data_IF_577016741066
#
_entry.id   IF_577016741066
#
_cell.length_a   1.000
_cell.length_b   1.000
_cell.length_c   1.000
_cell.angle_alpha   90.00
_cell.angle_beta   90.00
_cell.angle_gamma   90.00
#
_symmetry.space_group_name_H-M   'P 1'
#
loop_
_entity.id
_entity.type
_entity.pdbx_description
1 polymer ?
#
# COMPACT_ATOMS: atom_id res chain seq x y z
N UNK A 1 -15.17 2.93 20.09
CA UNK A 1 -15.17 2.59 19.04
C UNK A 1 -13.65 3.33 18.55
N UNK A 2 -12.72 2.68 18.12
CA UNK A 2 -11.65 2.86 17.50
C UNK A 2 -11.79 4.21 16.07
N UNK A 3 -11.47 5.58 16.80
CA UNK A 3 -12.04 6.00 15.15
C UNK A 3 -10.92 5.47 14.27
N UNK A 4 -11.13 4.74 12.95
CA UNK A 4 -10.20 4.65 12.07
C UNK A 4 -10.79 5.42 11.36
N UNK A 5 -10.07 6.42 11.23
CA UNK A 5 -9.67 7.09 9.86
C UNK A 5 -10.24 6.69 8.85
N UNK A 6 -10.90 7.25 7.89
CA UNK A 6 -11.68 6.49 6.33
C UNK A 6 -9.96 5.94 5.58
N UNK A 7 -9.49 5.37 6.10
CA UNK A 7 -8.27 5.02 4.95
C UNK A 7 -9.29 4.17 3.59
N UNK A 8 -9.74 5.03 3.00
CA UNK A 8 -10.56 5.08 1.87
C UNK A 8 -9.90 3.98 0.89
N UNK A 9 -9.29 2.78 0.89
CA UNK A 9 -8.69 1.91 -0.07
C UNK A 9 -9.03 2.63 -1.25
N UNK A 10 -7.72 1.92 -2.26
CA UNK A 10 -7.79 1.65 -3.15
C UNK A 10 -7.93 0.17 -3.65
N UNK A 11 -8.23 0.07 -4.74
CA UNK A 11 -8.21 -1.17 -5.50
C UNK A 11 -9.10 -1.74 -5.36
N UNK A 12 -10.23 -1.80 -4.72
CA UNK A 12 -11.87 -2.56 -4.18
C UNK A 12 -12.32 -1.95 -5.24
N UNK A 13 -14.04 -2.91 -5.58
CA UNK A 13 -14.77 -2.09 -6.37
C UNK A 13 -16.00 -2.72 -5.69
N UNK A 14 -16.92 -1.84 -5.94
CA UNK A 14 -18.91 -1.59 -5.68
C UNK A 14 -19.27 -1.67 -6.95
N UNK A 15 -20.72 -2.10 -7.47
CA UNK A 15 -21.12 -2.19 -8.90
C UNK A 15 -22.24 -1.28 -8.20
N UNK A 16 -22.29 -0.18 -9.34
CA UNK A 16 -23.68 0.20 -9.22
C UNK A 16 -24.50 0.55 -10.29
N UNK A 17 -25.90 0.83 -10.26
CA UNK A 17 -26.92 0.67 -11.30
C UNK A 17 -26.80 2.42 -12.25
N UNK A 18 -27.77 2.65 -12.76
CA UNK A 18 -28.42 3.68 -13.97
C UNK A 18 -28.32 4.32 -13.19
N UNK A 19 -28.78 4.42 -11.84
CA UNK A 19 -29.08 5.89 -11.09
C UNK A 19 -27.92 5.83 -9.75
N UNK A 20 -27.29 5.12 -10.20
CA UNK A 20 -25.68 5.33 -8.96
C UNK A 20 -25.83 4.69 -7.79
N UNK A 21 -26.99 3.49 -7.72
CA UNK A 21 -27.28 2.93 -6.76
C UNK A 21 -26.33 1.60 -6.55
N UNK A 22 -25.59 1.38 -5.22
CA UNK A 22 -24.77 -0.39 -4.58
C UNK A 22 -25.43 -1.07 -5.59
N UNK A 23 -25.05 -1.99 -6.02
CA UNK A 23 -26.18 -3.47 -6.47
C UNK A 23 -25.13 -4.34 -6.19
N UNK A 24 -23.68 -4.33 -5.36
CA UNK A 24 -23.16 -5.59 -4.85
C UNK A 24 -22.68 -4.90 -3.49
N UNK A 25 -22.35 -6.00 -2.30
CA UNK A 25 -21.56 -5.35 -1.24
C UNK A 25 -20.00 -4.96 -1.83
N UNK A 26 -19.30 -4.02 -1.26
CA UNK A 26 -17.85 -3.52 -1.58
C UNK A 26 -17.05 -4.92 -1.64
N UNK A 27 -16.57 -5.61 -2.66
CA UNK A 27 -15.47 -6.55 -2.39
C UNK A 27 -13.79 -5.42 -2.47
N UNK A 28 -13.44 -5.81 -1.45
CA UNK A 28 -12.10 -5.00 -0.68
C UNK A 28 -10.90 -5.28 -1.29
N UNK A 29 -9.40 -4.33 -1.25
CA UNK A 29 -8.59 -4.67 -1.67
C UNK A 29 -7.70 -6.44 -0.88
N UNK A 30 -8.31 -6.76 0.03
CA UNK A 30 -8.13 -7.93 0.45
C UNK A 30 -8.92 -9.51 -0.44
N UNK A 31 -9.76 -8.88 -1.05
CA UNK A 31 -10.59 -10.25 -2.12
C UNK A 31 -9.43 -11.27 -2.63
N UNK A 32 -9.32 -12.49 -1.78
CA UNK A 32 -8.50 -13.42 -2.28
C UNK A 32 -9.50 -14.07 -3.69
N UNK A 33 -10.41 -13.34 -4.02
CA UNK A 33 -10.82 -14.77 -5.03
C UNK A 33 -9.63 -14.33 -6.28
N UNK A 34 -8.83 -13.21 -6.59
CA UNK A 34 -7.39 -13.29 -7.93
C UNK A 34 -6.76 -14.47 -7.97
N UNK A 35 -7.18 -14.85 -6.23
CA UNK A 35 -5.64 -16.22 -6.18
C UNK A 35 -6.28 -17.42 -6.11
N UNK A 36 -7.65 -17.49 -6.71
CA UNK A 36 -8.51 -18.94 -6.78
C UNK A 36 -7.98 -19.56 -8.21
N UNK A 37 -7.71 -20.66 -8.45
CA UNK A 37 -7.64 -21.67 -9.55
C UNK A 37 -8.29 -21.80 -10.30
N UNK A 38 -7.51 -21.20 -11.37
CA UNK A 38 -8.43 -21.00 -12.99
C UNK A 38 -8.03 -22.17 -14.05
N UNK A 39 -8.17 -21.96 -15.26
CA UNK A 39 -7.67 -22.35 -16.40
C UNK A 39 -6.29 -22.81 -16.22
N UNK A 40 -5.83 -23.86 -16.69
CA UNK A 40 -4.19 -24.14 -17.07
C UNK A 40 -3.35 -23.90 -15.69
N UNK A 41 -4.02 -24.59 -14.63
CA UNK A 41 -3.50 -24.65 -13.12
C UNK A 41 -3.01 -23.32 -12.95
N UNK A 42 -3.22 -21.91 -13.65
CA UNK A 42 -2.87 -20.67 -13.42
C UNK A 42 -4.19 -20.04 -12.19
N UNK A 43 -4.23 -18.84 -11.49
CA UNK A 43 -5.02 -18.44 -10.95
C UNK A 43 -5.31 -17.35 -11.66
N UNK A 44 -6.38 -16.79 -11.31
CA UNK A 44 -7.52 -15.94 -12.06
C UNK A 44 -6.34 -14.40 -12.68
N UNK A 45 -5.52 -13.91 -11.28
CA UNK A 45 -4.68 -12.78 -11.70
C UNK A 45 -3.54 -13.19 -12.67
N UNK A 46 -3.11 -14.21 -12.29
CA UNK A 46 -1.99 -14.96 -13.51
C UNK A 46 -2.48 -15.13 -15.18
N UNK A 47 -3.61 -15.59 -15.10
CA UNK A 47 -4.38 -15.67 -16.39
C UNK A 47 -4.26 -14.67 -17.13
N UNK A 48 -5.18 -13.82 -16.35
CA UNK A 48 -5.95 -12.05 -16.27
C UNK A 48 -4.49 -11.60 -17.04
N UNK A 49 -2.93 -11.51 -16.33
CA UNK A 49 -2.04 -11.01 -16.92
C UNK A 49 -1.39 -11.51 -18.10
N UNK A 50 -1.46 -12.96 -18.07
CA UNK A 50 -0.89 -13.62 -19.91
C UNK A 50 -2.10 -13.08 -21.16
N UNK A 51 -3.08 -12.68 -20.69
CA UNK A 51 -4.39 -11.89 -21.63
C UNK A 51 -3.76 -10.88 -21.79
N UNK A 52 -3.85 -10.01 -21.11
CA UNK A 52 -3.81 -8.50 -21.42
C UNK A 52 -2.34 -8.05 -21.42
N UNK A 53 -1.26 -8.25 -20.53
CA UNK A 53 0.12 -8.06 -20.56
C UNK A 53 0.39 -7.08 -19.41
N UNK A 54 -0.73 -6.62 -18.84
CA UNK A 54 -0.73 -5.76 -17.50
C UNK A 54 -0.69 -6.59 -16.32
N UNK A 55 0.87 -5.86 -15.48
CA UNK A 55 0.65 -6.85 -14.03
C UNK A 55 -1.14 -6.68 -13.34
N UNK A 56 -1.14 -7.64 -12.32
CA UNK A 56 -2.61 -7.83 -12.10
C UNK A 56 -1.78 -8.95 -11.06
N UNK A 57 -3.05 -8.66 -9.79
CA UNK A 57 -2.82 -9.41 -8.15
C UNK A 57 -4.15 -8.98 -7.94
N UNK A 58 -4.54 -10.31 -7.24
CA UNK A 58 -5.27 -10.58 -5.90
C UNK A 58 -5.74 -9.25 -5.08
N UNK A 59 -7.53 -8.40 -5.47
CA UNK A 59 -7.96 -7.50 -5.13
C UNK A 59 -7.53 -6.62 -5.66
N UNK A 60 -6.84 -6.77 -6.67
CA UNK A 60 -6.76 -5.54 -8.12
C UNK A 60 -8.61 -5.66 -8.16
N UNK A 61 -9.05 -4.52 -8.76
CA UNK A 61 -10.75 -4.36 -9.19
C UNK A 61 -10.84 -5.24 -10.57
N UNK A 62 -10.05 -5.26 -11.70
CA UNK A 62 -10.41 -5.62 -12.80
C UNK A 62 -10.16 -7.40 -12.71
N UNK A 63 -9.43 -7.77 -11.91
CA UNK A 63 -9.33 -9.03 -11.23
C UNK A 63 -10.45 -9.91 -10.47
N UNK A 64 -11.20 -8.79 -9.77
CA UNK A 64 -11.95 -9.37 -9.06
C UNK A 64 -13.23 -9.28 -10.00
N UNK A 65 -13.24 -8.32 -10.85
CA UNK A 65 -14.50 -7.99 -12.16
C UNK A 65 -14.16 -8.95 -12.79
N UNK A 66 -13.14 -9.59 -13.16
CA UNK A 66 -12.66 -10.60 -13.95
C UNK A 66 -13.01 -11.73 -13.27
N UNK A 67 -12.81 -11.91 -12.56
CA UNK A 67 -13.38 -13.21 -11.46
C UNK A 67 -14.88 -13.45 -11.68
N UNK A 68 -15.36 -12.17 -11.32
CA UNK A 68 -17.56 -12.28 -11.26
C UNK A 68 -17.29 -12.93 -12.59
N UNK A 69 -17.21 -11.77 -13.82
CA UNK A 69 -17.56 -12.12 -15.36
C UNK A 69 -17.89 -13.75 -15.46
N UNK A 70 -16.37 -14.60 -15.05
CA UNK A 70 -16.19 -15.95 -15.25
C UNK A 70 -17.23 -16.78 -14.43
N UNK A 71 -17.71 -15.80 -13.42
CA UNK A 71 -18.77 -16.90 -12.90
C UNK A 71 -19.65 -17.15 -12.48
N UNK A 72 -20.56 -15.67 -13.41
CA UNK A 72 -22.13 -15.31 -13.29
C UNK A 72 -21.97 -14.27 -12.33
N UNK A 73 -21.31 -13.77 -11.54
CA UNK A 73 -21.64 -13.07 -10.39
C UNK A 73 -21.62 -11.26 -10.71
N UNK A 74 -21.46 -10.80 -11.64
CA UNK A 74 -21.54 -9.65 -12.25
C UNK A 74 -23.02 -9.33 -11.54
N UNK A 75 -23.47 -8.61 -11.15
CA UNK A 75 -24.79 -8.02 -11.23
C UNK A 75 -25.97 -7.80 -12.07
N UNK A 76 -27.05 -8.22 -12.46
CA UNK A 76 -27.65 -8.03 -14.01
C UNK A 76 -27.87 -6.67 -14.40
N UNK A 77 -28.20 -5.84 -13.11
CA UNK A 77 -28.57 -4.16 -13.01
C UNK A 77 -27.01 -3.23 -13.21
N UNK A 78 -25.70 -3.95 -12.73
CA UNK A 78 -24.72 -3.39 -13.06
C UNK A 78 -24.52 -2.65 -14.08
N UNK A 79 -24.29 -1.30 -14.21
CA UNK A 79 -24.26 -0.05 -15.18
C UNK A 79 -22.59 0.08 -15.18
N UNK A 80 -22.03 0.40 -14.25
CA UNK A 80 -20.62 0.87 -14.04
C UNK A 80 -20.00 0.36 -12.07
N UNK A 81 -18.40 0.19 -12.49
CA UNK A 81 -17.67 -0.23 -11.62
C UNK A 81 -17.10 1.13 -11.03
N UNK A 82 -16.66 0.75 -9.09
CA UNK A 82 -16.03 2.02 -8.61
C UNK A 82 -15.41 1.83 -7.66
N UNK A 83 -14.50 2.47 -7.49
CA UNK A 83 -14.16 1.84 -5.90
C UNK A 83 -14.91 2.53 -5.05
N UNK A 84 -14.80 2.23 -3.36
CA UNK A 84 -15.66 3.21 -2.37
C UNK A 84 -15.21 4.44 -2.82
N UNK A 85 -14.15 4.79 -2.72
CA UNK A 85 -13.73 6.68 -2.84
C UNK A 85 -14.36 7.40 -4.14
N UNK A 86 -14.66 6.78 -5.17
CA UNK A 86 -15.58 7.07 -6.12
C UNK A 86 -16.65 7.20 -6.07
N UNK A 87 -17.49 6.04 -5.24
CA UNK A 87 -18.80 6.26 -4.94
C UNK A 87 -19.54 7.05 -4.07
N UNK A 88 -17.99 7.28 -2.99
CA UNK A 88 -18.72 8.46 -2.13
C UNK A 88 -18.99 9.96 -2.38
N UNK A 89 -17.62 10.06 -3.21
CA UNK A 89 -17.72 11.37 -4.42
C UNK A 89 -18.58 11.31 -5.42
N UNK A 90 -19.40 10.34 -5.67
CA UNK A 90 -20.72 10.15 -6.46
C UNK A 90 -22.05 10.75 -5.65
N UNK A 91 -21.76 9.82 -4.78
CA UNK A 91 -22.85 9.69 -3.89
C UNK A 91 -22.83 11.65 -3.21
N UNK A 92 -22.19 12.25 -2.79
CA UNK A 92 -21.75 13.60 -2.51
C UNK A 92 -22.25 14.67 -3.43
N UNK A 93 -21.84 14.01 -4.60
CA UNK A 93 -21.83 15.36 -5.84
C UNK A 93 -22.67 14.99 -6.34
N UNK A 94 -24.29 14.52 -5.88
CA UNK A 94 -25.27 14.12 -6.39
C UNK A 94 -24.73 13.43 -8.43
N UNK A 95 -24.32 12.82 -8.56
CA UNK A 95 -23.77 11.96 -9.73
C UNK A 95 -24.42 10.95 -9.85
N UNK A 96 -25.15 10.31 -10.99
CA UNK A 96 -25.39 9.16 -11.04
C UNK A 96 -24.86 7.92 -11.66
N UNK A 97 -23.32 8.44 -12.10
CA UNK A 97 -22.07 7.67 -12.90
C UNK A 97 -20.92 8.03 -12.14
N UNK A 98 -20.00 7.44 -11.78
CA UNK A 98 -18.46 7.72 -10.98
C UNK A 98 -17.48 8.31 -11.90
N UNK A 99 -16.71 9.03 -11.48
CA UNK A 99 -15.60 9.92 -11.84
C UNK A 99 -14.56 9.57 -10.80
N UNK A 100 -13.73 9.07 -11.94
CA UNK A 100 -12.00 8.44 -11.18
C UNK A 100 -10.71 9.45 -11.95
N UNK A 101 -10.14 9.32 -10.76
CA UNK A 101 -8.69 10.19 -10.87
C UNK A 101 -7.49 9.30 -11.52
N UNK A 102 -6.81 9.31 -12.15
CA UNK A 102 -6.06 8.28 -12.94
C UNK A 102 -5.08 7.54 -11.80
N UNK A 103 -4.97 8.24 -10.35
CA UNK A 103 -3.93 7.64 -9.51
C UNK A 103 -4.58 6.48 -8.65
N UNK A 104 -6.32 6.98 -8.81
CA UNK A 104 -7.09 5.71 -8.13
C UNK A 104 -7.53 4.81 -9.18
N UNK A 105 -7.45 4.92 -10.46
CA UNK A 105 -8.11 4.45 -11.84
C UNK A 105 -6.95 3.33 -11.75
N UNK A 106 -5.72 3.79 -11.94
CA UNK A 106 -4.41 2.91 -12.21
C UNK A 106 -4.57 1.79 -10.94
N UNK A 107 -5.13 1.36 -9.96
CA UNK A 107 -5.11 1.02 -9.00
C UNK A 107 -6.46 -0.46 -9.09
N UNK A 108 -6.78 -0.08 -9.79
CA UNK A 108 -7.95 -0.97 -10.63
C UNK A 108 -7.35 -2.15 -11.78
N UNK A 109 -6.18 -1.87 -12.42
CA UNK A 109 -5.45 -2.93 -13.52
C UNK A 109 -6.00 -2.05 -14.45
N UNK A 110 -4.93 -3.16 -15.41
CA UNK A 110 -5.22 -2.70 -17.22
C UNK A 110 -5.36 -1.38 -17.61
N UNK A 111 -4.07 -0.53 -16.62
CA UNK A 111 -4.05 1.12 -17.01
C UNK A 111 -2.68 1.31 -17.35
N UNK A 112 -2.73 1.91 -18.51
CA UNK A 112 -1.74 2.67 -19.08
C UNK A 112 -1.38 4.01 -18.50
N UNK A 113 -0.07 3.66 -17.91
CA UNK A 113 0.48 4.51 -16.68
C UNK A 113 0.93 5.90 -17.14
N UNK A 114 1.30 5.56 -18.27
CA UNK A 114 2.15 6.66 -19.33
C UNK A 114 1.09 7.75 -19.42
N UNK A 115 -0.07 7.18 -20.27
CA UNK A 115 -1.08 7.65 -21.11
C UNK A 115 -1.93 8.51 -20.40
N UNK A 116 -2.03 7.39 -18.82
CA UNK A 116 -3.18 7.74 -18.05
C UNK A 116 -4.81 7.63 -18.59
N UNK A 117 -4.55 6.46 -19.09
CA UNK A 117 -5.91 5.34 -19.57
C UNK A 117 -6.36 4.37 -19.87
N UNK A 118 -7.36 3.81 -19.66
CA UNK A 118 -7.59 2.70 -18.94
C UNK A 118 -6.98 1.97 -20.56
N UNK A 119 -6.54 0.94 -21.17
CA UNK A 119 -6.20 -0.15 -22.16
C UNK A 119 -7.62 -0.51 -22.85
N UNK A 120 -8.25 0.07 -23.35
CA UNK A 120 -9.51 -0.61 -23.89
C UNK A 120 -9.72 -2.10 -24.49
N UNK A 121 -8.21 -1.96 -25.29
CA UNK A 121 -7.69 -2.91 -26.28
C UNK A 121 -7.54 -4.40 -25.48
N UNK A 122 -6.74 -3.99 -24.39
CA UNK A 122 -6.27 -5.19 -23.56
C UNK A 122 -7.75 -5.56 -22.71
N UNK A 123 -8.32 -4.45 -22.31
CA UNK A 123 -9.36 -4.82 -21.39
C UNK A 123 -10.76 -5.58 -22.16
N UNK A 124 -10.53 -5.42 -23.69
CA UNK A 124 -11.57 -6.37 -24.39
C UNK A 124 -11.08 -7.82 -24.72
N UNK A 125 -9.74 -7.90 -24.75
CA UNK A 125 -8.93 -9.25 -24.73
C UNK A 125 -9.55 -10.28 -23.84
N UNK A 126 -9.94 -9.53 -22.34
CA UNK A 126 -9.94 -10.10 -21.46
C UNK A 126 -11.62 -10.44 -21.09
N UNK A 127 -12.36 -9.77 -22.37
CA UNK A 127 -13.75 -10.34 -22.22
C UNK A 127 -14.69 -9.03 -21.38
N UNK A 128 -13.82 -8.60 -20.59
CA UNK A 128 -14.43 -6.93 -20.57
C UNK A 128 -14.87 -6.02 -20.75
N UNK A 129 -16.18 -5.64 -20.91
CA UNK A 129 -16.84 -4.47 -21.45
C UNK A 129 -16.29 -3.31 -21.08
N UNK A 130 -15.41 -2.46 -21.95
CA UNK A 130 -14.94 -0.98 -21.35
C UNK A 130 -15.93 0.24 -20.86
N UNK A 131 -17.41 0.14 -20.81
CA UNK A 131 -18.33 0.83 -20.80
C UNK A 131 -18.35 0.37 -19.36
N UNK A 132 -18.04 -0.24 -18.40
CA UNK A 132 -18.79 -0.67 -17.36
C UNK A 132 -17.54 0.13 -16.07
N UNK A 133 -16.33 0.41 -16.68
CA UNK A 133 -15.29 1.37 -16.36
C UNK A 133 -16.14 3.05 -15.61
N UNK A 134 -15.45 3.23 -14.95
CA UNK A 134 -15.38 5.12 -14.63
C UNK A 134 -14.85 5.56 -15.27
N UNK A 135 -15.24 6.98 -15.70
CA UNK A 135 -14.63 7.63 -16.59
C UNK A 135 -13.34 8.73 -15.82
N UNK A 136 -12.57 8.56 -16.50
CA UNK A 136 -11.16 9.23 -15.94
C UNK A 136 -11.32 10.87 -16.14
N UNK A 137 -11.09 11.31 -15.27
CA UNK A 137 -11.21 13.21 -14.72
C UNK A 137 -9.73 13.62 -14.45
N UNK A 138 -9.17 14.36 -14.60
CA UNK A 138 -7.95 14.78 -14.73
C UNK A 138 -7.96 15.44 -12.48
N UNK A 139 -6.90 15.02 -12.22
CA UNK A 139 -6.41 15.05 -10.37
C UNK A 139 -6.97 16.56 -10.39
N UNK A 140 -7.80 16.72 -9.38
CA UNK A 140 -8.21 18.04 -8.57
C UNK A 140 -9.36 18.68 -9.68
N UNK A 141 -9.58 17.83 -10.25
CA UNK A 141 -11.37 18.24 -11.19
C UNK A 141 -12.41 18.34 -9.66
N UNK A 142 -13.07 19.30 -10.21
CA UNK A 142 -14.56 19.01 -9.48
C UNK A 142 -15.19 18.89 -10.14
N UNK A 143 -15.98 17.08 -9.15
CA UNK A 143 -16.52 16.22 -9.58
C UNK A 143 -18.48 16.69 -9.72
N UNK A 144 -18.35 17.80 -8.32
CA UNK A 144 -19.72 18.07 -8.52
C UNK A 144 -19.76 18.91 -7.43
N UNK A 145 -20.94 19.66 -6.80
CA UNK A 145 -21.30 20.00 -5.17
C UNK A 145 -21.96 19.19 -4.61
N UNK A 146 -21.55 19.16 -3.16
CA UNK A 146 -22.33 19.10 -2.53
C UNK A 146 -22.54 20.18 -1.30
N UNK A 147 -24.01 20.34 -1.39
CA UNK A 147 -24.99 22.27 -1.40
C UNK A 147 -24.00 23.17 -1.95
N UNK A 148 -23.34 23.90 -1.56
CA UNK A 148 -22.18 25.02 -2.20
C UNK A 148 -20.90 24.63 -1.72
N UNK A 149 -20.51 23.03 -1.66
CA UNK A 149 -18.70 22.58 -1.23
C UNK A 149 -18.89 22.47 -2.32
N UNK A 150 -17.64 22.83 -3.15
CA UNK A 150 -17.04 21.80 -4.49
C UNK A 150 -16.50 20.46 -3.88
N UNK A 151 -16.86 19.17 -4.42
CA UNK A 151 -16.41 17.72 -4.20
C UNK A 151 -15.54 17.55 -5.26
N UNK A 152 -14.01 17.04 -5.06
CA UNK A 152 -13.08 16.80 -6.17
C UNK A 152 -13.26 15.10 -6.25
N UNK A 153 -12.57 14.81 -7.72
CA UNK A 153 -11.73 13.28 -7.87
C UNK A 153 -11.58 12.80 -6.76
N UNK A 154 -11.60 11.76 -6.21
CA UNK A 154 -10.71 10.93 -5.11
C UNK A 154 -9.17 10.71 -6.04
N UNK A 155 -8.37 10.72 -4.80
CA UNK A 155 -7.12 10.50 -5.55
C UNK A 155 -6.90 9.10 -4.91
N UNK A 156 -5.67 8.47 -4.57
CA UNK A 156 -5.26 6.96 -4.21
C UNK A 156 -4.45 7.42 -2.92
N UNK A 157 -5.12 6.57 -2.22
CA UNK A 157 -4.51 7.03 -0.76
C UNK A 157 -3.11 6.92 -0.30
N UNK A 158 -2.41 6.11 -1.15
CA UNK A 158 -0.93 5.80 -0.71
C UNK A 158 -0.25 7.52 -1.12
N UNK A 159 -0.98 7.99 -2.55
CA UNK A 159 -0.83 9.05 -3.23
C UNK A 159 -0.94 10.27 -2.61
N UNK A 160 -2.12 10.41 -1.59
CA UNK A 160 -2.78 11.21 -0.58
C UNK A 160 -1.74 11.62 0.90
N UNK A 161 -1.48 10.18 1.29
CA UNK A 161 -0.31 10.34 2.19
C UNK A 161 1.24 10.51 2.02
N UNK A 162 1.44 10.27 0.98
CA UNK A 162 2.75 10.72 0.53
C UNK A 162 2.85 12.39 0.45
N UNK A 163 1.64 12.93 -0.35
CA UNK A 163 1.08 14.45 -0.59
C UNK A 163 1.30 14.82 1.10
N UNK A 164 0.20 14.51 2.14
CA UNK A 164 0.40 14.91 3.11
C UNK A 164 1.78 14.77 4.02
N UNK A 165 2.35 13.56 3.93
CA UNK A 165 4.01 13.78 4.70
C UNK A 165 4.97 14.09 4.16
N UNK A 166 5.30 14.60 2.43
CA UNK A 166 6.56 14.70 2.23
C UNK A 166 6.26 16.28 1.78
N UNK A 167 6.80 17.37 1.96
CA UNK A 167 6.97 18.62 1.71
C UNK A 167 8.38 19.07 0.28
N UNK A 168 9.20 17.80 0.31
CA UNK A 168 10.16 18.14 -0.71
C UNK A 168 10.39 16.35 -0.90
N UNK A 169 9.60 16.79 -2.43
CA UNK A 169 9.23 15.10 -3.20
C UNK A 169 10.34 14.73 -4.04
N UNK A 170 11.33 15.44 -3.84
CA UNK A 170 12.71 15.37 -5.17
C UNK A 170 14.09 14.72 -4.53
N UNK A 171 13.78 15.12 -3.40
CA UNK A 171 14.75 14.98 -1.98
C UNK A 171 14.38 13.83 -1.20
N UNK A 172 13.28 13.69 -0.52
CA UNK A 172 12.59 12.59 0.09
C UNK A 172 12.59 11.20 0.00
N UNK A 173 13.10 10.39 0.80
CA UNK A 173 12.99 8.83 0.47
C UNK A 173 11.79 9.14 1.77
N UNK A 174 9.97 8.43 1.47
CA UNK A 174 9.01 8.27 2.24
C UNK A 174 8.68 7.18 2.77
N UNK A 175 8.57 6.46 4.02
CA UNK A 175 8.65 4.89 4.79
C UNK A 175 6.71 5.29 5.34
N UNK A 176 6.49 3.82 5.42
CA UNK A 176 4.92 4.23 5.87
C UNK A 176 5.52 2.31 6.28
N UNK A 177 4.91 2.99 7.95
CA UNK A 177 5.27 1.34 8.31
C UNK A 177 3.70 1.55 9.06
N UNK A 178 2.75 0.23 9.06
CA UNK A 178 1.54 -0.09 9.11
C UNK A 178 1.93 -1.71 10.37
N UNK A 179 0.95 -2.45 9.49
CA UNK A 179 0.20 -3.59 9.33
C UNK A 179 1.87 -4.17 8.25
N UNK A 180 1.59 -3.63 7.17
CA UNK A 180 2.57 -3.81 5.87
C UNK A 180 3.55 -2.62 6.37
N UNK A 181 4.61 -2.67 5.26
CA UNK A 181 5.84 -1.62 5.36
C UNK A 181 5.58 -1.17 3.77
N UNK A 182 5.98 0.17 3.31
CA UNK A 182 6.20 0.57 2.15
C UNK A 182 7.20 1.66 2.18
N UNK A 183 8.06 1.85 1.07
CA UNK A 183 9.03 2.70 0.19
C UNK A 183 8.09 3.40 -1.07
N UNK A 184 8.31 4.59 -0.86
CA UNK A 184 7.55 5.65 -1.67
C UNK A 184 8.57 6.64 -2.22
N UNK A 185 9.56 6.71 -3.21
CA UNK A 185 9.81 7.85 -4.06
C UNK A 185 9.85 8.09 -5.25
N UNK A 186 9.37 9.36 -5.32
CA UNK A 186 8.91 10.44 -6.34
C UNK A 186 9.90 10.31 -7.65
N UNK A 187 9.46 10.46 -8.78
CA UNK A 187 10.06 10.61 -10.20
C UNK A 187 9.00 11.25 -10.95
N UNK A 188 10.09 12.22 -11.81
CA UNK A 188 9.09 13.17 -12.57
C UNK A 188 8.75 11.96 -14.07
N UNK A 189 9.72 11.13 -14.34
CA UNK A 189 8.91 10.31 -15.55
C UNK A 189 8.32 8.81 -15.06
N UNK A 190 7.93 8.24 -16.22
CA UNK A 190 7.43 6.96 -16.41
C UNK A 190 8.41 5.96 -16.29
N UNK A 191 8.69 5.17 -15.50
CA UNK A 191 9.43 4.19 -15.49
C UNK A 191 8.99 2.51 -14.86
N UNK A 192 9.83 1.81 -15.34
CA UNK A 192 9.03 0.19 -14.86
C UNK A 192 10.38 -0.14 -14.90
N UNK A 193 10.25 -0.61 -13.26
CA UNK A 193 11.14 -1.07 -11.95
C UNK A 193 10.69 -2.67 -11.45
N UNK A 194 10.86 -3.94 -11.79
CA UNK A 194 11.11 -5.17 -11.07
C UNK A 194 10.84 -4.65 -10.10
N UNK A 195 9.55 -4.88 -9.32
CA UNK A 195 9.59 -5.37 -7.69
C UNK A 195 9.01 -3.99 -7.14
N UNK A 196 8.93 -3.00 -7.83
CA UNK A 196 8.13 -1.94 -7.69
C UNK A 196 7.15 -1.53 -8.66
N UNK A 197 6.20 -0.98 -8.11
CA UNK A 197 4.88 -0.75 -8.50
C UNK A 197 4.90 0.70 -8.85
N UNK A 198 4.80 1.37 -10.10
CA UNK A 198 4.88 2.67 -10.48
C UNK A 198 3.34 3.36 -10.56
N UNK A 199 3.23 4.33 -9.56
CA UNK A 199 1.61 4.71 -9.71
C UNK A 199 1.88 6.21 -10.24
N UNK A 200 0.75 6.83 -10.87
CA UNK A 200 0.64 8.50 -11.38
C UNK A 200 0.68 9.13 -9.72
N UNK A 201 1.06 10.53 -10.01
CA UNK A 201 0.82 11.05 -8.77
C UNK A 201 0.06 12.47 -9.30
N UNK A 202 -0.81 12.60 -8.31
CA UNK A 202 -2.08 13.96 -8.62
C UNK A 202 -0.26 15.21 -8.38
N UNK A 203 -0.89 15.93 -9.16
CA UNK A 203 -0.02 17.62 -10.13
C UNK A 203 1.21 16.70 -10.58
N UNK A 204 1.33 15.68 -11.18
CA UNK A 204 2.25 15.24 -11.96
C UNK A 204 3.54 14.39 -11.68
N UNK A 205 3.93 13.83 -12.46
CA UNK A 205 5.05 12.70 -12.34
C UNK A 205 4.60 11.03 -11.49
N UNK A 206 5.43 10.53 -10.95
CA UNK A 206 4.78 9.04 -10.14
C UNK A 206 5.65 9.10 -8.73
N UNK A 207 4.73 7.75 -8.37
CA UNK A 207 6.21 7.39 -7.22
C UNK A 207 6.11 6.08 -7.74
N UNK A 208 7.66 5.96 -7.44
CA UNK A 208 8.08 4.30 -7.33
C UNK A 208 7.59 3.69 -5.79
N UNK A 209 6.88 2.14 -5.66
CA UNK A 209 6.32 2.48 -4.24
C UNK A 209 6.69 0.27 -4.17
N UNK A 210 8.05 0.16 -3.30
CA UNK A 210 8.03 -0.61 -2.92
C UNK A 210 7.35 -1.39 -1.94
N UNK A 211 6.43 -2.42 -1.58
CA UNK A 211 5.48 -2.59 -0.69
C UNK A 211 5.71 -3.88 0.08
N UNK A 212 6.21 -3.98 1.18
CA UNK A 212 6.38 -5.50 2.26
C UNK A 212 5.04 -5.96 3.05
N UNK A 213 4.75 -7.37 2.51
CA UNK A 213 3.52 -7.76 3.12
C UNK A 213 3.26 -7.33 4.79
N UNK A 214 4.64 -7.81 5.58
CA UNK A 214 4.89 -7.24 6.72
C UNK A 214 6.37 -6.18 7.12
N UNK A 215 5.20 -5.58 8.04
CA UNK A 215 6.13 -4.27 8.49
C UNK A 215 5.91 -4.37 10.46
N UNK A 216 5.29 -3.51 10.46
CA UNK A 216 4.92 -3.65 11.67
C UNK A 216 3.97 -4.77 12.29
N UNK A 217 3.69 -5.73 11.45
CA UNK A 217 2.91 -7.01 12.13
C UNK A 217 4.06 -7.95 12.31
N UNK A 218 5.28 -7.90 11.73
CA UNK A 218 6.24 -8.93 11.88
C UNK A 218 6.61 -8.39 13.61
N UNK A 219 6.58 -7.36 13.89
CA UNK A 219 7.08 -6.87 15.18
C UNK A 219 5.86 -7.34 16.48
N UNK A 220 4.96 -7.08 15.71
CA UNK A 220 3.49 -7.68 16.57
C UNK A 220 3.69 -9.18 16.71
N UNK A 221 4.22 -10.05 15.78
CA UNK A 221 4.32 -11.80 15.82
C UNK A 221 5.44 -11.89 16.85
N UNK A 222 6.36 -11.37 16.97
CA UNK A 222 7.41 -11.10 17.92
C UNK A 222 6.85 -10.87 19.25
N UNK A 223 6.40 -9.90 19.27
CA UNK A 223 5.47 -9.62 20.95
C UNK A 223 4.84 -10.60 21.57
N UNK A 224 3.84 -11.18 19.91
CA UNK A 224 3.30 -12.16 20.41
C UNK A 224 3.97 -13.35 21.24
N UNK A 225 5.17 -13.59 20.35
CA UNK A 225 5.97 -14.72 21.00
C UNK A 225 6.41 -14.77 22.43
N UNK A 226 6.60 -13.55 22.66
CA UNK A 226 7.12 -13.07 23.75
C UNK A 226 5.97 -13.37 25.34
N UNK A 227 5.31 -12.55 24.98
CA UNK A 227 3.34 -13.30 25.57
C UNK A 227 3.09 -14.98 25.98
N UNK A 228 3.88 -14.93 24.96
CA UNK A 228 3.36 -16.33 24.77
C UNK A 228 4.03 -17.93 25.42
N UNK A 229 5.76 -17.43 25.55
CA UNK A 229 6.71 -17.86 25.97
C UNK A 229 6.23 -17.43 27.50
N UNK A 230 6.10 -16.20 27.91
CA UNK A 230 5.76 -15.89 29.15
C UNK A 230 4.59 -16.21 30.15
N UNK A 231 3.79 -16.90 29.24
CA UNK A 231 2.65 -17.76 29.78
C UNK A 231 2.75 -19.49 29.91
N UNK A 232 3.68 -19.37 29.30
CA UNK A 232 3.69 -21.03 29.03
C UNK A 232 4.81 -21.33 30.50
N UNK A 233 5.96 -20.45 30.56
CA UNK A 233 6.75 -21.00 31.84
C UNK A 233 5.98 -20.02 33.28
N UNK A 234 5.27 -19.17 33.14
CA UNK A 234 5.13 -18.42 34.51
C UNK A 234 3.62 -18.35 34.85
N UNK A 235 2.27 -18.88 33.98
CA UNK A 235 1.04 -18.71 34.22
C UNK A 235 0.75 -17.19 33.77
N UNK A 236 1.70 -16.26 33.60
CA UNK A 236 1.29 -14.61 33.91
C UNK A 236 1.38 -14.40 32.49
N UNK A 237 0.57 -12.91 32.57
CA UNK A 237 0.13 -12.40 30.84
C UNK A 237 0.42 -11.32 30.67
N UNK A 238 1.18 -10.26 29.97
CA UNK A 238 1.44 -9.13 29.92
C UNK A 238 0.44 -8.09 28.96
N UNK A 239 0.12 -7.28 28.93
CA UNK A 239 -0.67 -6.10 28.36
C UNK A 239 0.40 -5.88 27.30
N UNK A 240 -0.64 -5.96 25.95
CA UNK A 240 -0.17 -5.47 24.56
C UNK A 240 0.94 -4.55 24.66
N UNK A 241 0.61 -2.89 25.63
CA UNK A 241 1.43 -1.82 25.73
C UNK A 241 2.15 -1.96 26.37
N UNK A 242 2.55 -2.98 27.85
CA UNK A 242 3.46 -3.32 28.18
C UNK A 242 4.66 -3.79 28.13
N UNK A 243 4.69 -4.80 27.08
CA UNK A 243 5.18 -5.52 26.06
C UNK A 243 5.82 -4.89 25.27
N UNK A 244 4.98 -3.59 24.61
CA UNK A 244 5.94 -2.87 23.55
C UNK A 244 6.97 -1.93 24.24
N UNK A 245 6.62 -1.24 25.62
CA UNK A 245 6.90 -0.40 26.24
C UNK A 245 8.55 -1.43 26.59
N UNK A 246 8.34 -2.50 27.10
CA UNK A 246 9.90 -3.58 27.46
C UNK A 246 9.92 -3.26 26.23
N UNK A 247 10.05 -3.95 25.50
CA UNK A 247 10.49 -4.14 23.82
C UNK A 247 11.55 -3.10 23.06
N UNK A 248 10.72 -1.84 23.24
CA UNK A 248 11.28 -0.54 22.63
C UNK A 248 12.05 0.57 23.54
N UNK A 249 12.45 0.01 25.10
CA UNK A 249 12.97 0.43 25.61
C UNK A 249 14.35 -0.19 25.64
N UNK A 250 15.11 -1.26 25.18
CA UNK A 250 16.52 -2.21 25.53
C UNK A 250 17.35 -0.40 24.15
N UNK A 251 18.61 -0.85 24.87
CA UNK A 251 19.39 0.04 24.07
C UNK A 251 19.61 -0.40 22.74
N UNK A 252 19.38 -0.13 21.32
CA UNK A 252 20.03 0.01 20.14
C UNK A 252 21.61 -0.24 20.39
N UNK A 253 22.00 -1.43 19.81
CA UNK A 253 23.49 -1.50 19.92
C UNK A 253 24.31 -0.77 18.99
N UNK A 254 25.44 -0.01 19.80
CA UNK A 254 26.33 0.93 18.56
C UNK A 254 27.05 0.12 17.80
N UNK A 255 27.03 -1.47 17.84
CA UNK A 255 27.72 -1.95 16.63
C UNK A 255 26.80 -3.48 16.35
N UNK A 256 26.42 -3.49 14.85
CA UNK A 256 25.31 -4.73 14.81
C UNK A 256 25.63 -5.91 14.10
N UNK A 257 27.67 -5.87 13.96
CA UNK A 257 28.31 -6.76 13.23
C UNK A 257 27.70 -7.99 14.08
N UNK A 258 27.34 -8.99 13.59
CA UNK A 258 27.46 -10.20 14.25
C UNK A 258 25.98 -10.76 14.74
N UNK A 259 25.25 -9.76 14.87
CA UNK A 259 23.72 -9.54 15.04
C UNK A 259 23.46 -11.13 14.28
N UNK A 260 22.24 -11.35 15.01
CA UNK A 260 20.92 -12.17 14.48
C UNK A 260 20.84 -11.62 12.77
N UNK A 261 20.55 -12.14 11.82
CA UNK A 261 19.66 -11.66 10.51
C UNK A 261 17.99 -11.86 10.81
N UNK A 262 17.37 -11.46 10.48
CA UNK A 262 15.67 -11.68 10.37
C UNK A 262 15.21 -11.05 9.31
N UNK A 263 14.69 -12.43 8.30
CA UNK A 263 13.90 -11.87 6.91
C UNK A 263 12.67 -12.31 7.37
N UNK A 264 12.13 -10.94 7.35
CA UNK A 264 10.45 -10.52 7.78
C UNK A 264 9.54 -10.81 6.69
N UNK A 265 9.80 -12.15 6.08
CA UNK A 265 9.00 -12.49 4.91
C UNK A 265 8.44 -13.69 5.18
N UNK A 266 7.29 -12.97 6.49
CA UNK A 266 6.39 -14.16 7.23
C UNK A 266 5.01 -14.67 6.39
N UNK A 267 4.48 -13.69 5.82
CA UNK A 267 3.47 -13.95 4.49
C UNK A 267 3.85 -14.01 2.79
N UNK A 268 5.33 -14.09 2.74
CA UNK A 268 5.75 -13.94 1.65
C UNK A 268 5.81 -12.54 0.94
N UNK A 269 5.92 -12.28 -0.34
CA UNK A 269 6.07 -11.55 -1.40
C UNK A 269 4.62 -11.42 -2.19
N UNK A 270 4.09 -10.31 -2.82
CA UNK A 270 3.05 -10.64 -4.04
C UNK A 270 3.93 -11.31 -4.83
N UNK A 271 4.68 -11.53 -4.93
CA UNK A 271 4.92 -12.63 -5.98
C UNK A 271 5.42 -13.83 -5.90
N UNK A 272 5.36 -14.04 -4.56
CA UNK A 272 6.19 -15.00 -4.22
C UNK A 272 5.26 -15.59 -2.69
N UNK A 273 4.47 -15.97 -2.81
CA UNK A 273 3.55 -15.82 -1.73
C UNK A 273 3.82 -16.79 -0.91
N UNK A 274 4.66 -18.04 -1.36
CA UNK A 274 4.96 -18.88 -0.30
C UNK A 274 6.69 -19.08 -0.15
N UNK A 275 7.10 -18.11 0.02
CA UNK A 275 8.26 -17.35 0.64
C UNK A 275 8.18 -17.41 2.14
N UNK A 276 8.92 -17.45 2.96
CA UNK A 276 9.04 -17.61 4.69
C UNK A 276 10.21 -16.22 5.24
N UNK A 277 9.62 -16.30 5.88
CA UNK A 277 10.44 -15.64 7.22
C UNK A 277 11.85 -16.51 7.56
N UNK A 278 12.78 -15.87 7.64
CA UNK A 278 14.09 -16.33 8.27
C UNK A 278 14.36 -15.84 9.68
N UNK A 279 15.52 -16.82 10.29
CA UNK A 279 16.60 -16.01 11.47
C UNK A 279 17.81 -16.95 11.01
N UNK A 280 18.51 -15.89 11.11
CA UNK A 280 20.14 -16.90 10.06
C UNK A 280 21.23 -16.49 11.21
N UNK A 281 22.33 -16.60 11.02
CA UNK A 281 23.42 -16.00 12.26
C UNK A 281 23.61 -16.18 13.46
N UNK A 282 22.43 -17.71 13.85
CA UNK A 282 22.50 -17.85 15.87
C UNK A 282 23.57 -18.23 15.91
N UNK A 283 23.83 -17.99 16.88
CA UNK A 283 25.84 -18.42 17.33
C UNK A 283 25.53 -18.30 18.89
N UNK A 284 26.08 -18.79 19.91
CA UNK A 284 25.87 -19.02 21.43
C UNK A 284 25.71 -17.67 21.74
N UNK A 285 26.34 -16.75 21.68
CA UNK A 285 26.87 -15.68 22.35
C UNK A 285 25.68 -14.16 22.04
N UNK A 286 25.07 -14.75 20.48
CA UNK A 286 23.47 -13.64 20.10
C UNK A 286 21.93 -14.24 20.08
N UNK A 287 21.82 -15.50 20.21
CA UNK A 287 20.34 -15.80 21.01
C UNK A 287 19.70 -15.56 21.92
N UNK A 288 19.94 -14.02 21.88
CA UNK A 288 18.72 -13.69 23.18
C UNK A 288 17.79 -12.91 23.08
N UNK A 289 16.53 -12.50 23.94
CA UNK A 289 15.57 -12.20 23.59
C UNK A 289 16.01 -10.13 22.97
N UNK A 290 16.60 -9.27 23.41
CA UNK A 290 17.35 -8.58 23.24
C UNK A 290 17.68 -8.38 21.58
N UNK A 291 18.74 -9.44 21.15
CA UNK A 291 18.91 -9.60 19.98
C UNK A 291 18.35 -9.92 18.79
N UNK A 292 17.12 -10.43 19.19
CA UNK A 292 15.66 -11.03 18.55
C UNK A 292 14.96 -9.62 17.83
N UNK A 293 14.92 -8.74 18.96
CA UNK A 293 14.16 -7.26 19.06
C UNK A 293 14.88 -6.44 17.70
N UNK A 294 16.00 -6.31 18.16
CA UNK A 294 17.14 -5.60 17.25
C UNK A 294 16.49 -6.41 15.97
N UNK A 295 16.74 -7.80 15.59
CA UNK A 295 16.96 -8.46 14.64
C UNK A 295 15.50 -7.74 13.62
N UNK A 296 14.43 -8.15 13.95
CA UNK A 296 13.46 -7.47 13.71
C UNK A 296 13.07 -6.71 13.16
N UNK A 297 13.59 -5.45 14.04
CA UNK A 297 13.72 -4.03 13.58
C UNK A 297 14.64 -3.73 12.61
N UNK A 298 15.74 -4.51 12.67
CA UNK A 298 16.67 -4.16 11.09
C UNK A 298 16.15 -5.04 10.38
N UNK A 299 15.50 -5.93 10.07
CA UNK A 299 15.10 -7.10 9.25
C UNK A 299 13.43 -6.27 8.73
N UNK A 300 13.04 -5.31 9.30
CA UNK A 300 12.23 -4.71 8.55
C UNK A 300 12.90 -3.03 7.37
N UNK A 301 13.50 -2.58 8.28
CA UNK A 301 14.50 -1.91 7.75
C UNK A 301 15.18 -2.46 6.18
N UNK A 302 15.97 -3.65 6.31
CA UNK A 302 16.58 -4.36 5.25
C UNK A 302 15.48 -4.62 3.66
N UNK A 303 14.71 -4.86 4.68
CA UNK A 303 13.28 -5.42 3.81
C UNK A 303 12.87 -4.01 2.45
N UNK A 304 13.11 -2.99 3.17
CA UNK A 304 12.78 -1.69 2.23
C UNK A 304 13.75 -0.96 2.28
N UNK A 305 14.82 -1.10 2.66
CA UNK A 305 16.20 -0.50 1.88
C UNK A 305 16.40 -1.95 0.45
N UNK A 306 16.06 -3.08 0.66
CA UNK A 306 16.16 -3.80 -0.85
C UNK A 306 15.37 -2.96 -1.92
N UNK A 307 14.38 -2.48 -1.80
CA UNK A 307 13.70 -1.77 -2.72
C UNK A 307 14.59 -0.80 -3.11
N UNK A 308 15.08 -0.07 -2.08
CA UNK A 308 15.81 1.49 -2.54
C UNK A 308 16.86 0.92 -3.29
N UNK A 309 16.95 0.10 -3.29
CA UNK A 309 18.40 -0.61 -4.08
C UNK A 309 18.14 -1.18 -5.30
N UNK A 310 17.02 -1.26 -5.81
CA UNK A 310 16.44 -1.52 -7.14
C UNK A 310 16.14 -0.25 -7.70
N UNK A 311 16.21 0.54 -6.97
CA UNK A 311 16.53 2.54 -8.26
C UNK A 311 17.28 2.52 -8.67
N UNK A 312 17.13 3.20 -10.06
CA UNK A 312 18.42 3.70 -10.81
C UNK A 312 19.05 4.61 -10.01
N UNK A 313 20.41 4.51 -9.94
CA UNK A 313 21.81 5.57 -9.56
C UNK A 313 21.13 6.92 -9.36
N UNK A 314 21.09 7.80 -10.22
CA UNK A 314 20.11 9.42 -10.45
C UNK A 314 18.76 9.31 -9.61
N UNK A 315 18.33 8.44 -9.12
CA UNK A 315 17.27 8.33 -8.25
C UNK A 315 17.66 8.30 -6.75
N UNK A 316 18.74 7.21 -6.42
CA UNK A 316 19.35 6.80 -5.01
C UNK A 316 20.17 8.63 -4.88
N UNK A 317 20.90 8.96 -5.70
CA UNK A 317 22.15 10.28 -4.82
C UNK A 317 21.86 11.41 -4.81
N UNK A 318 20.20 11.69 -4.88
CA UNK A 318 19.75 13.05 -4.80
C UNK A 318 18.98 12.63 -3.16
N UNK A 319 18.41 11.69 -2.57
CA UNK A 319 17.80 11.75 -1.73
C UNK A 319 18.07 11.97 -0.70
N UNK A 320 18.46 12.80 0.19
CA UNK A 320 18.79 13.60 1.47
C UNK A 320 17.99 13.76 2.79
N UNK A 321 16.69 13.19 2.74
CA UNK A 321 15.98 13.20 4.41
C UNK A 321 14.99 11.92 3.74
N UNK A 322 14.83 11.14 5.18
CA UNK A 322 13.90 10.03 5.42
C UNK A 322 12.65 10.66 6.11
N UNK A 323 11.63 10.41 5.61
CA UNK A 323 10.27 10.97 5.62
C UNK A 323 9.23 9.58 6.43
N UNK A 324 9.22 9.53 7.77
CA UNK A 324 8.53 8.53 8.65
C UNK A 324 7.00 9.06 8.66
N UNK A 325 6.25 7.86 8.27
CA UNK A 325 4.76 7.44 8.84
C UNK A 325 3.81 6.66 8.91
N UNK A 326 3.18 6.57 9.30
CA UNK A 326 2.32 5.43 10.21
C UNK A 326 2.34 4.91 11.76
N UNK A 327 1.47 4.49 12.27
CA UNK A 327 1.57 3.84 13.69
C UNK A 327 3.01 3.26 13.83
N UNK A 328 3.47 2.09 13.09
CA UNK A 328 4.49 1.24 13.54
C UNK A 328 5.76 2.07 13.12
N UNK A 329 6.05 3.17 12.62
CA UNK A 329 7.30 3.69 12.61
C UNK A 329 7.09 5.15 14.21
N UNK A 330 6.08 5.67 14.31
CA UNK A 330 6.06 6.89 15.18
C UNK A 330 6.08 6.46 16.41
N UNK A 331 6.12 5.09 16.84
CA UNK A 331 5.92 4.34 18.17
C UNK A 331 7.05 3.83 18.56
N UNK A 332 7.72 3.30 17.54
CA UNK A 332 8.96 2.50 17.47
C UNK A 332 10.86 2.79 17.72
N UNK A 333 11.05 4.03 18.69
CA UNK A 333 12.64 4.31 18.13
C UNK A 333 13.37 3.54 18.18
N UNK A 334 13.45 2.20 18.08
CA UNK A 334 14.27 1.40 17.90
C UNK A 334 14.36 0.90 16.25
N UNK A 335 12.83 0.96 15.67
CA UNK A 335 13.04 1.21 14.00
C UNK A 335 13.74 2.00 13.09
N UNK A 336 13.34 3.67 13.99
CA UNK A 336 14.21 4.71 13.58
C UNK A 336 15.50 4.16 13.11
N UNK A 337 15.79 3.99 14.92
CA UNK A 337 17.60 3.59 14.58
C UNK A 337 18.04 3.27 13.37
N UNK A 338 17.24 1.44 13.46
CA UNK A 338 17.63 0.87 12.09
C UNK A 338 17.47 1.48 10.59
N UNK A 339 16.37 2.12 10.62
CA UNK A 339 16.55 2.88 9.28
C UNK A 339 17.18 3.64 8.76
N UNK A 340 17.61 4.66 9.79
CA UNK A 340 18.56 5.96 10.26
C UNK A 340 20.15 5.07 9.67
N UNK A 341 20.42 3.89 10.51
CA UNK A 341 21.78 3.13 10.23
C UNK A 341 21.71 3.13 8.45
N UNK A 342 20.51 2.10 8.21
CA UNK A 342 20.55 1.40 6.90
C UNK A 342 20.32 2.39 5.74
N UNK A 343 19.85 3.57 6.00
CA UNK A 343 19.35 4.42 4.81
C UNK A 343 20.27 5.71 4.80
N UNK A 344 21.38 5.74 6.25
CA UNK A 344 22.20 6.61 6.25
C UNK A 344 21.64 8.02 6.66
N UNK A 345 20.17 8.72 6.85
CA UNK A 345 20.01 9.82 6.78
C UNK A 345 18.85 9.60 7.92
N UNK A 346 18.37 10.46 8.70
CA UNK A 346 17.71 10.63 10.11
C UNK A 346 16.21 10.46 9.79
N UNK A 347 15.73 10.04 10.52
CA UNK A 347 14.21 9.83 10.54
C UNK A 347 13.27 10.91 11.04
N UNK A 348 12.79 11.60 10.39
CA UNK A 348 11.72 12.68 10.37
C UNK A 348 10.66 12.65 10.17
N UNK A 349 9.46 11.90 11.22
CA UNK A 349 8.57 12.05 11.28
C UNK A 349 7.29 12.92 11.51
N UNK A 350 6.53 12.46 10.08
CA UNK A 350 5.22 13.46 9.80
C UNK A 350 4.65 13.89 11.01
N UNK A 351 4.62 15.27 10.97
CA UNK A 351 3.52 16.06 12.39
C UNK A 351 2.21 15.64 11.86
N UNK A 352 1.79 15.47 10.86
CA UNK A 352 0.55 15.43 10.47
C UNK A 352 -0.57 13.79 11.02
N UNK A 353 -1.35 14.28 11.60
CA UNK A 353 -2.06 12.79 12.15
C UNK A 353 -2.41 12.11 11.25
N UNK A 354 -3.57 12.99 10.14
CA UNK A 354 -4.35 12.13 9.25
C UNK A 354 -3.52 12.43 7.95
N UNK A 355 -2.26 11.92 7.38
CA UNK A 355 -1.53 12.39 6.48
C UNK A 355 -2.26 12.53 4.87
N UNK A 356 -3.21 11.04 4.53
CA UNK A 356 -3.92 11.39 3.65
C UNK A 356 -4.50 11.96 3.31
N UNK A 357 -5.84 12.39 4.10
CA UNK A 357 -6.88 13.42 4.60
C UNK A 357 -6.26 14.99 4.02
N UNK A 358 -4.81 15.12 4.96
CA UNK A 358 -4.35 16.49 4.61
C UNK A 358 -3.53 16.45 3.07
N UNK A 359 -3.26 15.50 2.28
CA UNK A 359 -2.52 15.45 1.28
C UNK A 359 -3.83 15.54 0.33
N UNK A 360 -4.77 15.30 0.19
CA UNK A 360 -6.05 15.48 -0.62
C UNK A 360 -6.01 16.93 -0.42
N UNK A 361 -5.75 17.90 0.67
CA UNK A 361 -6.30 19.09 0.45
C UNK A 361 -4.98 19.86 0.14
N UNK A 362 -3.55 19.38 0.18
CA UNK A 362 -2.85 19.78 -0.38
C UNK A 362 -2.93 19.60 -2.27
N UNK A 363 -3.35 19.04 -2.38
CA UNK A 363 -3.43 18.18 -3.87
C UNK A 363 -4.50 19.52 -4.94
N UNK A 364 -5.60 20.43 -3.87
CA UNK A 364 -6.33 20.98 -4.09
C UNK A 364 -5.97 22.36 -4.30
N UNK A 365 -4.58 22.34 -3.39
CA UNK A 365 -4.37 24.22 -3.18
C UNK A 365 -3.13 24.63 -4.34
N UNK A 366 -2.35 23.07 -4.88
CA UNK A 366 -1.43 23.40 -5.63
C UNK A 366 -1.79 23.29 -7.40
N UNK A 367 -2.95 23.94 -7.27
CA UNK A 367 -3.81 23.95 -8.71
C UNK A 367 -4.21 25.62 -9.08
N UNK A 368 -3.64 26.33 -8.32
CA UNK A 368 -3.96 27.63 -7.95
C UNK A 368 -2.76 28.39 -9.08
#
# INVERSE_FOLDING_TARGET
PTRRSSDLQMHGIVYTDVQGNAVSPLYTWQDGRGNLRYKDNLNYATHLKNITGYPAASGYGLVTHYYNIQNGLVPADAFKLCTIMDYAVMKLSGNNTPLIDPSNAASLGIFDKEKLIFDTEAIQKAGIEPTILPEIMPSASIAGYFEKIPVYAAIGDNQASFLGSVRDKDHSIHITVGTSSQISIYTDRYMEIDSLDTRPLPGGGYLLVGAALCGGYAYALLRKFFNDTLKLFTEKELSNADLYKIMTSIPYPKNTKGNLIVDTLFDGTRSNPNERGKITHISTSNFTPENLIIGFVQGISEGLYHYFQLLPEFLKTNKTSLVGSGNGIKKNPLLHKALEERFGHPVQLSHIQEEAAFGACINLKNQK
#
